data_IF_549208296603
#
_entry.id   IF_549208296603
#
_cell.length_a   1.000
_cell.length_b   1.000
_cell.length_c   1.000
_cell.angle_alpha   90.00
_cell.angle_beta   90.00
_cell.angle_gamma   90.00
#
_symmetry.space_group_name_H-M   'P 1'
#
loop_
_entity.id
_entity.type
_entity.pdbx_description
1 polymer ?
#
# COMPACT_ATOMS: atom_id res chain seq x y z
N UNK A 1 2.66 -3.84 -7.23
CA UNK A 1 3.06 -2.90 -5.94
C UNK A 1 2.07 -2.88 -4.93
N UNK A 2 2.95 -3.08 -3.67
CA UNK A 2 2.21 -3.23 -2.17
C UNK A 2 0.86 -2.42 -2.45
N UNK A 3 -0.28 -2.33 -2.04
CA UNK A 3 -1.59 -1.85 -1.92
C UNK A 3 -1.88 -1.84 -0.46
N UNK A 4 -2.24 -1.41 0.17
CA UNK A 4 -2.82 -1.37 1.37
C UNK A 4 -3.21 -2.49 2.32
N UNK A 5 -3.75 -3.13 2.14
CA UNK A 5 -3.51 -4.82 2.05
C UNK A 5 -2.46 -5.33 2.51
N UNK A 6 -1.71 -5.23 1.65
CA UNK A 6 -0.32 -6.27 1.47
C UNK A 6 0.54 -4.80 2.82
N UNK A 7 0.49 -3.58 2.75
CA UNK A 7 1.44 -2.61 3.70
C UNK A 7 1.28 -3.04 5.54
N UNK A 8 -0.17 -3.34 5.61
CA UNK A 8 -1.13 -3.65 7.31
C UNK A 8 -0.15 -4.91 7.09
N UNK A 9 -0.26 -5.82 6.17
CA UNK A 9 0.25 -7.37 6.40
C UNK A 9 1.91 -7.69 6.81
N UNK A 10 2.36 -6.00 5.80
CA UNK A 10 3.99 -6.31 6.72
C UNK A 10 3.75 -5.43 7.81
N UNK A 11 3.29 -4.44 8.18
CA UNK A 11 3.18 -3.93 9.47
C UNK A 11 3.09 -4.35 10.79
N UNK A 12 2.03 -5.58 10.34
CA UNK A 12 1.54 -6.70 11.73
C UNK A 12 2.61 -7.29 12.15
N UNK A 13 3.63 -7.43 10.84
CA UNK A 13 4.70 -8.67 11.02
C UNK A 13 5.77 -8.35 11.44
N UNK A 14 6.03 -6.91 11.10
CA UNK A 14 6.88 -6.40 11.78
C UNK A 14 6.83 -6.09 13.32
N UNK A 15 5.84 -5.54 13.51
CA UNK A 15 5.44 -5.44 15.23
C UNK A 15 5.53 -6.48 15.74
N UNK A 16 5.79 -7.71 15.10
CA UNK A 16 6.17 -8.93 16.15
C UNK A 16 7.35 -9.49 16.12
N UNK A 17 8.28 -8.64 16.09
CA UNK A 17 9.63 -8.91 15.58
C UNK A 17 10.59 -7.58 15.92
N UNK A 18 10.24 -6.38 15.69
CA UNK A 18 11.00 -4.81 16.10
C UNK A 18 10.86 -4.14 17.32
N UNK A 19 9.87 -4.54 17.80
CA UNK A 19 8.82 -3.65 18.60
C UNK A 19 9.74 -3.69 20.19
N UNK A 20 10.34 -2.97 20.99
CA UNK A 20 11.29 -2.89 21.90
C UNK A 20 12.52 -2.60 21.48
N UNK A 21 13.13 -3.21 20.37
CA UNK A 21 14.62 -2.91 19.57
C UNK A 21 15.20 -1.66 19.42
N UNK A 22 16.21 -1.71 20.20
CA UNK A 22 16.87 -0.43 19.84
C UNK A 22 18.23 -0.58 19.03
N UNK A 23 18.16 0.73 18.01
CA UNK A 23 18.76 1.03 16.96
C UNK A 23 20.21 1.46 17.70
N UNK A 24 21.18 0.28 17.08
CA UNK A 24 22.75 0.69 17.54
C UNK A 24 23.38 1.30 16.24
N UNK A 25 22.91 1.05 15.09
CA UNK A 25 23.68 1.67 13.71
C UNK A 25 22.71 1.65 12.48
N UNK A 26 23.09 2.58 11.82
CA UNK A 26 21.78 2.99 11.05
C UNK A 26 23.31 3.19 9.80
N UNK A 27 23.04 2.13 8.31
CA UNK A 27 23.65 2.02 7.49
C UNK A 27 23.31 2.73 5.97
N UNK A 28 22.97 3.69 5.10
CA UNK A 28 22.67 3.64 4.06
C UNK A 28 23.45 3.45 2.83
N UNK A 29 23.17 2.44 2.43
CA UNK A 29 24.15 1.98 0.80
C UNK A 29 23.46 2.91 -0.45
N UNK A 30 22.42 3.71 -0.67
CA UNK A 30 21.69 3.85 -1.15
C UNK A 30 21.08 5.56 -1.46
N UNK A 31 21.72 6.63 -1.19
CA UNK A 31 21.21 7.68 -0.16
C UNK A 31 19.54 8.07 -1.00
N UNK A 32 19.50 8.29 -2.34
CA UNK A 32 18.33 8.48 -2.69
C UNK A 32 17.18 7.96 -2.34
N UNK A 33 17.44 7.16 -1.10
CA UNK A 33 16.12 6.34 -0.54
C UNK A 33 15.76 6.99 0.66
N UNK A 34 16.61 7.89 1.11
CA UNK A 34 16.02 8.96 2.07
C UNK A 34 15.61 10.00 1.31
N UNK A 35 14.63 10.32 1.54
CA UNK A 35 13.92 12.25 1.04
C UNK A 35 14.44 13.29 2.41
N UNK A 36 15.25 14.00 2.00
CA UNK A 36 15.79 14.86 2.97
C UNK A 36 17.52 14.37 3.41
N UNK A 37 17.97 15.24 4.18
CA UNK A 37 18.95 14.81 5.01
C UNK A 37 19.00 13.54 5.48
N UNK A 38 20.28 12.69 4.39
CA UNK A 38 20.54 11.40 5.44
C UNK A 38 21.39 11.40 6.56
N UNK A 39 22.42 12.41 6.74
CA UNK A 39 22.95 12.63 7.90
C UNK A 39 21.88 12.64 8.68
N UNK A 40 21.25 13.80 8.89
CA UNK A 40 19.94 14.06 9.41
C UNK A 40 19.28 13.12 10.22
N UNK A 41 18.87 11.72 9.04
CA UNK A 41 17.95 10.72 9.67
C UNK A 41 18.92 9.70 10.10
N UNK A 42 19.91 9.38 9.91
CA UNK A 42 20.62 8.51 10.60
C UNK A 42 21.33 9.18 12.47
N UNK A 43 21.41 10.28 12.07
CA UNK A 43 21.76 10.80 13.51
C UNK A 43 20.73 10.87 14.31
N UNK A 44 19.62 11.19 13.82
CA UNK A 44 18.59 11.27 14.76
C UNK A 44 17.67 9.97 15.39
N UNK A 45 17.79 8.83 14.47
CA UNK A 45 17.24 7.28 14.74
C UNK A 45 18.13 6.89 15.29
N UNK A 46 19.35 6.89 15.34
CA UNK A 46 20.24 6.21 16.11
C UNK A 46 20.55 6.61 17.81
N UNK A 47 20.24 4.99 18.16
CA UNK A 47 20.28 5.04 19.87
C UNK A 47 18.75 5.13 20.38
N UNK A 48 17.74 5.17 19.74
CA UNK A 48 16.44 5.26 20.00
C UNK A 48 15.73 3.52 19.55
N UNK A 49 15.13 3.31 20.53
CA UNK A 49 13.92 2.14 20.24
C UNK A 49 12.89 2.39 19.54
N UNK A 50 12.59 1.82 18.65
CA UNK A 50 11.40 1.30 17.78
C UNK A 50 10.10 0.96 19.03
N UNK A 51 9.36 2.00 19.07
CA UNK A 51 8.34 1.68 19.42
C UNK A 51 6.94 1.30 19.61
N UNK A 52 6.61 1.49 18.11
CA UNK A 52 5.41 0.87 17.08
C UNK A 52 5.67 1.39 15.85
N UNK A 53 4.48 0.66 15.17
CA UNK A 53 4.25 0.65 13.67
C UNK A 53 2.88 0.77 13.21
N UNK A 54 3.06 2.00 12.76
CA UNK A 54 1.32 2.84 12.13
C UNK A 54 1.30 2.45 10.80
N UNK A 55 0.58 2.87 9.78
CA UNK A 55 -0.17 2.58 8.85
C UNK A 55 -0.94 3.29 7.97
N UNK A 56 -0.88 4.65 7.39
CA UNK A 56 -1.51 5.05 6.51
C UNK A 56 -1.34 5.23 5.38
N UNK A 57 -2.85 4.13 4.68
CA UNK A 57 -3.01 3.89 3.26
C UNK A 57 -2.04 3.49 2.97
N UNK A 58 -0.81 3.51 2.19
CA UNK A 58 0.22 2.67 1.30
C UNK A 58 1.76 3.07 1.95
N UNK A 59 1.74 3.80 3.59
CA UNK A 59 2.53 4.09 4.08
C UNK A 59 3.03 3.63 5.51
N UNK A 60 4.25 3.03 5.55
CA UNK A 60 4.69 2.39 7.08
C UNK A 60 5.01 3.58 8.10
N UNK A 61 4.53 3.83 9.16
CA UNK A 61 5.21 4.86 9.97
C UNK A 61 6.01 4.12 10.86
N UNK A 62 7.12 4.30 11.04
CA UNK A 62 8.34 3.52 11.84
C UNK A 62 8.19 4.64 13.39
N UNK A 63 7.07 3.93 14.81
CA UNK A 63 7.22 5.12 15.75
C UNK A 63 8.35 4.93 16.58
N UNK A 64 9.50 5.76 17.33
CA UNK A 64 10.27 5.99 18.23
C UNK A 64 10.09 6.59 19.15
N UNK A 65 11.56 6.29 20.21
CA UNK A 65 11.17 7.66 21.29
C UNK A 65 11.09 8.70 20.87
N UNK A 66 11.60 9.75 20.39
CA UNK A 66 11.30 10.83 20.21
C UNK A 66 11.17 11.31 18.60
N UNK A 67 11.41 10.52 17.89
CA UNK A 67 11.31 10.27 16.13
C UNK A 67 10.47 9.84 15.95
N UNK A 68 9.99 10.14 14.68
CA UNK A 68 9.35 8.92 13.52
C UNK A 68 9.95 8.60 12.48
N UNK A 69 9.96 7.93 11.36
CA UNK A 69 10.05 7.56 9.84
C UNK A 69 8.39 7.50 9.04
N UNK A 70 8.59 7.86 7.87
CA UNK A 70 7.73 6.94 7.14
C UNK A 70 8.37 6.10 6.32
N UNK A 71 7.79 4.76 5.64
CA UNK A 71 8.15 4.46 4.49
C UNK A 71 7.03 3.79 3.58
N UNK A 72 7.50 4.10 2.57
CA UNK A 72 6.62 3.98 1.10
C UNK A 72 7.21 2.58 0.02
N UNK A 73 7.34 1.77 0.44
CA UNK A 73 7.55 0.12 -0.36
C UNK A 73 7.42 0.27 -1.76
N UNK A 74 6.69 1.36 -2.28
CA UNK A 74 6.74 1.64 -3.45
C UNK A 74 6.39 0.65 -4.70
N UNK A 75 6.87 0.03 -5.22
CA UNK A 75 6.84 -1.56 -6.26
C UNK A 75 7.05 -2.52 -6.02
N UNK A 76 8.43 -3.03 -5.44
CA UNK A 76 8.64 -3.93 -5.32
C UNK A 76 9.97 -3.63 -3.88
N UNK A 77 9.76 -2.74 -3.22
CA UNK A 77 10.41 -2.53 -2.08
C UNK A 77 10.20 -3.50 -0.78
N UNK A 78 11.07 -4.15 0.15
CA UNK A 78 10.51 -4.87 0.90
C UNK A 78 11.27 -5.07 2.36
N UNK A 79 11.17 -5.67 3.70
CA UNK A 79 11.63 -5.53 4.90
C UNK A 79 11.79 -6.89 5.21
N UNK A 80 13.59 -7.39 4.80
CA UNK A 80 13.79 -8.10 5.54
C UNK A 80 14.30 -8.12 7.36
N UNK A 81 14.06 -9.11 7.81
CA UNK A 81 14.91 -9.39 9.33
C UNK A 81 15.49 -10.21 9.51
N UNK A 82 17.00 -10.13 9.44
CA UNK A 82 18.17 -10.54 9.29
C UNK A 82 19.80 -10.99 10.57
N UNK A 83 20.15 -12.23 10.93
CA UNK A 83 21.36 -11.36 11.47
C UNK A 83 22.38 -11.01 10.84
N UNK A 84 23.09 -9.93 11.85
CA UNK A 84 24.10 -8.96 11.35
C UNK A 84 24.95 -9.71 10.52
N UNK A 85 25.41 -10.60 10.73
CA UNK A 85 26.28 -11.54 10.01
C UNK A 85 26.10 -12.10 8.61
N UNK A 86 24.67 -11.86 8.32
CA UNK A 86 24.51 -12.41 6.57
C UNK A 86 25.09 -11.62 5.74
N UNK A 87 25.37 -11.59 4.56
CA UNK A 87 26.25 -10.70 3.61
C UNK A 87 25.47 -9.93 2.91
N UNK A 88 25.38 -8.85 2.87
CA UNK A 88 24.07 -7.89 2.18
C UNK A 88 24.55 -7.79 0.85
N UNK A 89 23.28 -8.14 0.62
CA UNK A 89 22.91 -8.61 -1.16
C UNK A 89 22.78 -6.77 -2.05
N UNK A 90 23.29 -6.80 -3.03
CA UNK A 90 23.33 -5.89 -4.02
C UNK A 90 22.39 -4.74 -4.11
N UNK A 91 20.70 -4.89 -3.53
CA UNK A 91 19.36 -4.61 -3.69
C UNK A 91 19.06 -4.50 -2.70
N UNK A 92 19.75 -4.29 -1.16
CA UNK A 92 19.74 -3.88 -0.03
C UNK A 92 20.29 -2.36 0.37
N UNK A 93 19.77 -1.43 0.26
CA UNK A 93 19.64 -0.28 0.17
C UNK A 93 19.79 0.79 1.54
N UNK A 94 19.29 -0.13 2.32
CA UNK A 94 19.48 0.85 4.41
C UNK A 94 19.37 -0.45 5.08
N UNK A 95 20.20 -0.86 6.52
CA UNK A 95 20.26 -1.38 6.99
C UNK A 95 20.03 -0.73 8.49
N UNK A 96 19.35 -1.29 9.13
CA UNK A 96 19.61 -1.15 10.64
C UNK A 96 19.55 -1.56 11.73
N UNK A 97 20.76 -1.89 12.16
CA UNK A 97 21.74 -3.16 13.26
C UNK A 97 20.43 -2.56 14.63
N UNK A 98 20.03 -3.30 15.21
CA UNK A 98 19.60 -3.55 16.44
C UNK A 98 20.46 -4.25 17.67
N UNK A 99 19.96 -3.91 19.29
CA UNK A 99 21.16 -4.41 19.99
C UNK A 99 21.09 -5.83 20.23
N UNK A 100 20.20 -6.84 20.03
CA UNK A 100 20.27 -7.92 20.00
C UNK A 100 20.92 -8.82 19.04
N UNK A 101 21.69 -8.09 17.72
CA UNK A 101 22.54 -8.25 16.78
C UNK A 101 21.89 -8.81 15.64
N UNK A 102 20.57 -8.68 15.47
CA UNK A 102 19.28 -8.50 14.65
C UNK A 102 20.00 -7.30 13.50
N UNK A 103 19.80 -7.42 12.32
CA UNK A 103 19.36 -6.48 11.23
C UNK A 103 18.16 -6.32 10.14
N UNK A 104 17.40 -4.81 10.64
CA UNK A 104 16.38 -4.54 9.82
C UNK A 104 16.71 -4.22 8.22
N UNK A 105 16.92 -4.87 7.39
CA UNK A 105 16.86 -4.61 5.99
C UNK A 105 16.08 -3.75 4.67
N UNK A 106 16.16 -2.87 4.51
CA UNK A 106 15.41 -2.74 3.29
C UNK A 106 16.13 -2.76 1.91
N UNK A 107 14.99 -3.78 1.19
CA UNK A 107 15.46 -4.24 -0.56
C UNK A 107 14.60 -3.68 -1.26
N UNK A 108 15.49 -2.87 -1.91
CA UNK A 108 14.20 -2.77 -3.53
C UNK A 108 14.94 -2.88 -4.55
N UNK A 109 14.97 -3.32 -5.61
CA UNK A 109 15.37 -3.68 -6.68
C UNK A 109 15.33 -2.73 -7.68
N UNK A 110 13.98 -1.69 -7.57
CA UNK A 110 13.80 -0.42 -8.53
C UNK A 110 14.23 0.21 -7.65
N UNK A 111 14.61 0.41 -6.82
CA UNK A 111 15.17 1.83 -5.68
C UNK A 111 14.20 3.31 -6.05
N UNK A 112 12.40 2.70 -5.84
CA UNK A 112 11.76 3.57 -6.04
C UNK A 112 11.31 4.13 -4.54
N UNK A 113 11.34 2.89 -3.43
CA UNK A 113 11.18 3.33 -2.27
C UNK A 113 11.57 4.33 -1.82
N UNK A 114 11.13 5.18 -0.86
CA UNK A 114 11.22 6.34 -0.07
C UNK A 114 10.96 6.36 1.41
N UNK A 115 12.12 6.63 2.43
CA UNK A 115 12.14 6.57 3.72
C UNK A 115 12.00 8.21 4.09
N UNK A 116 11.21 8.99 4.90
CA UNK A 116 11.56 10.37 5.35
C UNK A 116 11.33 10.36 6.83
N UNK A 117 11.69 11.16 7.58
CA UNK A 117 12.24 11.92 8.77
C UNK A 117 10.98 12.48 9.25
N UNK A 118 9.91 12.58 9.90
CA UNK A 118 8.70 13.31 10.50
C UNK A 118 8.59 13.26 11.75
N UNK A 119 8.63 14.29 12.35
CA UNK A 119 7.78 14.84 13.16
C UNK A 119 6.42 13.18 14.07
N UNK A 120 7.00 12.68 15.15
CA UNK A 120 6.36 11.95 16.03
C UNK A 120 4.55 12.35 16.72
N UNK A 121 4.75 13.15 16.40
CA UNK A 121 3.55 13.60 16.90
C UNK A 121 2.61 14.29 15.79
N UNK A 122 2.94 15.00 14.89
CA UNK A 122 1.96 15.47 13.35
C UNK A 122 1.91 14.93 12.37
N UNK A 123 2.87 13.68 11.80
CA UNK A 123 3.54 12.93 10.85
C UNK A 123 1.94 12.69 9.82
N UNK A 124 0.73 12.50 11.03
CA UNK A 124 -0.43 12.37 10.01
C UNK A 124 -1.18 13.52 9.32
N UNK A 125 -0.44 15.06 9.51
CA UNK A 125 -1.09 16.29 9.09
C UNK A 125 0.27 16.62 8.86
N UNK A 126 1.46 16.34 8.48
CA UNK A 126 2.34 16.51 7.74
C UNK A 126 2.13 15.86 5.90
N UNK A 127 3.46 16.66 5.13
CA UNK A 127 3.01 16.04 4.03
C UNK A 127 4.37 14.44 4.06
N UNK A 128 4.03 13.73 3.15
CA UNK A 128 2.82 13.88 2.35
C UNK A 128 1.37 12.85 2.62
N UNK A 129 1.47 12.45 4.23
CA UNK A 129 0.52 11.94 4.40
C UNK A 129 -0.99 12.83 4.41
N UNK A 130 -0.89 14.02 5.05
CA UNK A 130 -2.32 15.10 5.31
C UNK A 130 -2.49 14.84 3.13
N UNK A 131 -2.21 14.85 2.30
CA UNK A 131 -2.86 14.79 1.45
C UNK A 131 -3.85 13.48 0.54
N UNK A 132 -3.57 12.66 1.52
CA UNK A 132 -4.11 11.45 1.59
C UNK A 132 -5.73 11.79 1.64
N UNK A 133 -6.89 10.98 1.15
CA UNK A 133 -8.00 10.74 1.28
C UNK A 133 -8.09 10.02 2.47
N UNK A 134 -8.97 9.91 3.10
CA UNK A 134 -9.49 8.33 4.09
C UNK A 134 -9.37 7.33 3.94
N UNK A 135 -9.34 6.56 4.89
CA UNK A 135 -9.17 5.20 4.45
C UNK A 135 -10.63 4.94 4.21
N UNK A 136 -10.78 3.45 3.64
CA UNK A 136 -12.05 3.12 2.86
C UNK A 136 -13.33 3.00 3.82
N UNK A 137 -12.74 2.10 5.14
CA UNK A 137 -13.82 2.37 6.67
C UNK A 137 -14.21 3.70 6.88
N UNK A 138 -13.50 4.75 7.03
CA UNK A 138 -13.25 5.97 7.54
C UNK A 138 -14.27 6.69 6.47
N UNK A 139 -14.07 6.48 5.29
CA UNK A 139 -14.82 7.43 4.06
C UNK A 139 -16.49 8.07 4.48
N UNK A 140 -16.68 9.28 4.44
CA UNK A 140 -17.85 9.87 4.37
C UNK A 140 -18.34 9.79 3.22
N UNK A 141 -19.76 8.53 2.52
CA UNK A 141 -20.12 8.92 1.56
C UNK A 141 -21.07 10.55 0.96
N UNK A 142 -21.05 11.40 1.63
CA UNK A 142 -21.19 12.54 0.78
C UNK A 142 -19.53 13.73 0.22
N UNK A 143 -18.76 13.33 1.21
CA UNK A 143 -17.77 13.89 0.93
C UNK A 143 -16.91 13.42 -0.25
N UNK A 144 -17.42 11.86 -0.34
CA UNK A 144 -16.47 10.94 -1.33
C UNK A 144 -17.33 11.43 -2.84
N UNK A 145 -18.89 12.05 -2.67
CA UNK A 145 -19.59 12.02 -3.91
C UNK A 145 -19.13 13.50 -3.97
N UNK A 146 -19.30 14.17 -3.40
CA UNK A 146 -18.59 16.03 -3.79
C UNK A 146 -17.39 15.71 -4.34
N UNK A 147 -16.44 14.44 -4.34
CA UNK A 147 -15.34 14.91 -5.26
C UNK A 147 -15.58 14.09 -6.32
N UNK A 148 -16.17 13.48 -6.74
CA UNK A 148 -16.59 12.66 -8.05
C UNK A 148 -17.66 12.74 -8.57
N UNK A 149 -18.65 13.50 -8.59
CA UNK A 149 -20.00 13.60 -9.46
C UNK A 149 -19.99 14.91 -10.52
N UNK A 150 -18.48 15.55 -10.64
CA UNK A 150 -18.74 16.16 -11.67
C UNK A 150 -17.01 15.96 -12.33
N UNK A 151 -17.05 14.85 -12.53
CA UNK A 151 -15.52 14.06 -12.75
C UNK A 151 -16.15 13.29 -13.90
N UNK A 152 -15.28 13.73 -15.14
CA UNK A 152 -14.94 12.88 -16.55
C UNK A 152 -14.09 11.71 -16.58
N UNK A 153 -13.54 11.69 -14.69
CA UNK A 153 -12.55 10.85 -15.37
C UNK A 153 -12.94 9.35 -14.76
N UNK A 154 -12.76 8.19 -15.91
CA UNK A 154 -12.78 6.97 -15.25
C UNK A 154 -13.06 6.48 -13.70
N UNK A 155 -13.85 6.03 -13.73
CA UNK A 155 -14.33 5.58 -12.16
C UNK A 155 -13.06 4.23 -11.31
N UNK A 156 -12.50 3.96 -12.07
CA UNK A 156 -10.98 3.01 -11.98
C UNK A 156 -10.24 4.25 -11.66
N UNK A 157 -9.90 5.49 -12.87
CA UNK A 157 -8.47 6.16 -12.32
C UNK A 157 -8.93 7.15 -11.36
N UNK A 158 -10.54 7.41 -10.82
CA UNK A 158 -10.29 8.02 -9.37
C UNK A 158 -10.00 7.04 -8.28
N UNK A 159 -10.43 5.94 -8.19
CA UNK A 159 -10.39 4.79 -7.17
C UNK A 159 -8.38 4.41 -7.08
N UNK A 160 -8.25 4.94 -8.04
CA UNK A 160 -6.32 5.41 -8.03
C UNK A 160 -5.76 6.39 -7.57
N UNK A 161 -6.67 7.21 -7.72
CA UNK A 161 -6.25 8.73 -6.91
C UNK A 161 -6.24 8.96 -5.38
N UNK A 162 -4.95 8.28 -4.86
CA UNK A 162 -4.87 8.29 -3.37
C UNK A 162 -5.27 9.78 -2.02
N UNK A 163 -5.81 10.48 -2.54
CA UNK A 163 -6.91 11.87 -2.53
C UNK A 163 -8.20 11.36 -2.16
N UNK A 164 -8.70 10.86 -2.76
CA UNK A 164 -9.99 10.08 -2.78
C UNK A 164 -10.13 9.29 -1.49
N UNK A 165 -9.60 8.27 -1.77
CA UNK A 165 -9.68 6.90 -0.66
C UNK A 165 -7.76 6.66 -0.79
N UNK A 166 -7.37 6.40 0.36
CA UNK A 166 -6.09 5.81 0.24
C UNK A 166 -5.95 4.77 0.83
N UNK A 167 -4.88 4.01 -0.37
CA UNK A 167 -4.85 2.46 -0.01
C UNK A 167 -5.13 1.83 -0.88
N UNK A 168 -6.41 2.27 -1.82
CA UNK A 168 -6.70 1.37 -3.12
C UNK A 168 -5.33 1.59 -4.13
N UNK A 169 -4.86 0.22 -4.68
CA UNK A 169 -3.91 0.14 -6.24
C UNK A 169 -4.69 -0.29 -7.59
N UNK A 170 -4.07 -0.70 -7.57
CA UNK A 170 -4.11 -1.13 -9.47
C UNK A 170 -4.90 -3.21 -9.35
N UNK A 171 -4.47 -3.61 -8.65
CA UNK A 171 -5.54 -4.98 -7.77
C UNK A 171 -6.71 -4.43 -7.06
N UNK A 172 -6.86 -4.02 -6.18
CA UNK A 172 -8.29 -3.85 -5.43
C UNK A 172 -9.25 -2.58 -7.04
N UNK A 173 -8.71 -2.06 -7.10
CA UNK A 173 -9.39 -0.93 -8.10
C UNK A 173 -9.89 -1.89 -9.32
N UNK A 174 -9.14 -2.96 -9.80
CA UNK A 174 -10.06 -3.69 -10.96
C UNK A 174 -11.26 -4.75 -10.18
N UNK A 175 -11.03 -5.10 -9.05
CA UNK A 175 -11.90 -6.45 -8.03
C UNK A 175 -13.07 -5.23 -7.75
N UNK A 176 -12.90 -3.84 -7.17
CA UNK A 176 -13.83 -3.28 -6.31
C UNK A 176 -14.76 -2.62 -7.99
N UNK A 177 -14.03 -2.74 -8.87
CA UNK A 177 -15.27 -2.40 -9.82
C UNK A 177 -15.78 -3.50 -10.60
N UNK A 178 -15.15 -4.83 -11.14
CA UNK A 178 -15.99 -5.96 -10.87
C UNK A 178 -17.00 -6.20 -9.81
N UNK A 179 -16.88 -6.60 -8.56
CA UNK A 179 -18.00 -6.82 -7.68
C UNK A 179 -19.02 -5.34 -7.79
N UNK A 180 -18.69 -4.40 -7.79
CA UNK A 180 -19.95 -2.98 -8.62
C UNK A 180 -20.64 -3.26 -9.31
N UNK A 181 -20.35 -4.11 -10.55
CA UNK A 181 -20.54 -4.22 -11.95
C UNK A 181 -20.33 -3.22 -12.59
N UNK A 182 -19.33 -2.18 -12.38
CA UNK A 182 -19.11 -0.91 -13.65
C UNK A 182 -18.04 -1.28 -14.30
N UNK A 183 -18.28 -0.92 -15.47
CA UNK A 183 -16.83 -1.20 -16.58
C UNK A 183 -16.07 0.10 -16.04
N UNK A 184 -14.88 -0.15 -15.95
CA UNK A 184 -13.76 0.82 -15.20
C UNK A 184 -13.40 1.96 -15.57
N UNK A 185 -13.81 2.30 -17.04
CA UNK A 185 -14.11 3.30 -18.01
C UNK A 185 -15.05 4.67 -17.78
N UNK A 186 -16.49 3.84 -16.79
CA UNK A 186 -17.73 4.54 -16.67
C UNK A 186 -16.79 6.05 -16.01
N UNK A 187 -17.41 7.13 -16.48
CA UNK A 187 -17.41 8.35 -15.37
C UNK A 187 -17.70 8.33 -14.40
N UNK A 188 -17.20 9.26 -13.46
CA UNK A 188 -17.38 9.56 -11.79
C UNK A 188 -18.95 10.25 -11.97
N UNK A 189 -19.12 10.97 -12.78
CA UNK A 189 -20.20 11.68 -12.80
C UNK A 189 -21.35 10.97 -12.91
N UNK A 190 -21.24 9.55 -13.72
CA UNK A 190 -22.64 9.06 -13.52
C UNK A 190 -22.48 7.94 -12.38
N UNK A 191 -21.75 8.04 -11.31
CA UNK A 191 -22.47 7.31 -9.98
C UNK A 191 -23.24 7.94 -9.39
N UNK A 192 -24.48 7.82 -9.01
CA UNK A 192 -25.55 8.29 -8.37
C UNK A 192 -25.02 8.19 -6.56
N UNK A 193 -25.46 9.17 -5.76
CA UNK A 193 -25.27 9.09 -4.71
C UNK A 193 -24.93 7.53 -3.17
N UNK A 194 -26.01 6.97 -4.22
CA UNK A 194 -26.48 5.62 -3.64
C UNK A 194 -25.12 5.03 -4.05
N UNK A 195 -24.67 4.78 -5.14
CA UNK A 195 -23.83 4.04 -5.37
C UNK A 195 -22.13 4.44 -5.31
N UNK A 196 -22.31 5.82 -4.75
CA UNK A 196 -20.86 6.05 -3.89
C UNK A 196 -20.73 5.95 -2.92
N UNK A 197 -22.41 5.45 -1.72
CA UNK A 197 -22.28 4.65 -0.68
C UNK A 197 -21.42 3.34 -0.69
N UNK A 198 -22.57 2.58 -1.64
CA UNK A 198 -22.04 1.23 -2.29
C UNK A 198 -20.62 0.78 -2.85
N UNK A 199 -20.08 1.38 -3.06
CA UNK A 199 -18.76 1.98 -3.57
C UNK A 199 -17.39 1.86 -2.62
N UNK A 200 -17.90 2.61 -1.49
CA UNK A 200 -17.24 2.52 -0.09
C UNK A 200 -17.11 1.19 0.74
N UNK A 201 -18.42 0.91 0.96
CA UNK A 201 -19.01 -0.72 1.54
C UNK A 201 -18.53 -1.45 1.20
N UNK A 202 -18.35 -2.08 -0.77
CA UNK A 202 -17.66 -2.80 -1.27
C UNK A 202 -15.90 -2.48 -1.32
N UNK A 203 -15.48 -1.51 -1.22
CA UNK A 203 -13.96 -0.67 -1.17
C UNK A 203 -14.27 -1.66 0.29
N UNK A 204 -14.62 -1.28 1.25
CA UNK A 204 -14.31 -1.67 2.78
C UNK A 204 -13.96 -3.23 2.43
N UNK A 205 -15.15 -3.77 2.13
CA UNK A 205 -15.38 -5.51 2.30
C UNK A 205 -14.17 -6.24 1.92
N UNK A 206 -13.84 -5.41 0.11
CA UNK A 206 -12.72 -6.15 -0.19
C UNK A 206 -11.28 -6.26 0.56
N UNK A 207 -10.78 -4.71 0.88
CA UNK A 207 -9.41 -4.54 1.33
C UNK A 207 -9.78 -5.10 3.16
N UNK A 208 -10.67 -5.46 3.83
CA UNK A 208 -10.89 -6.07 4.72
C UNK A 208 -10.73 -7.63 4.83
N UNK A 209 -11.33 -7.97 3.60
CA UNK A 209 -10.36 -9.52 3.06
C UNK A 209 -9.42 -9.75 3.08
N UNK A 210 -8.68 -9.17 2.19
CA UNK A 210 -7.54 -8.84 1.47
C UNK A 210 -6.77 -8.85 3.43
N UNK A 211 -6.53 -8.16 4.06
CA UNK A 211 -5.75 -7.59 4.92
C UNK A 211 -6.28 -9.06 5.93
N UNK A 212 -7.32 -9.64 6.53
CA UNK A 212 -7.78 -11.23 6.69
C UNK A 212 -6.56 -12.02 6.26
N UNK A 213 -6.65 -12.07 5.27
CA UNK A 213 -5.79 -13.46 4.20
C UNK A 213 -4.20 -12.87 4.00
N UNK A 214 -3.89 -11.47 4.48
CA UNK A 214 -2.52 -11.24 4.71
C UNK A 214 -2.54 -10.72 3.06
N UNK A 215 -2.99 -10.05 2.19
CA UNK A 215 -3.19 -9.38 1.31
C UNK A 215 -2.54 -10.72 -0.13
N UNK A 216 -2.44 -10.06 -1.16
CA UNK A 216 -1.51 -10.77 -2.31
C UNK A 216 -0.37 -10.96 -2.06
N UNK A 217 0.27 -11.85 -2.82
CA UNK A 217 2.01 -12.38 -2.15
C UNK A 217 2.73 -10.93 -2.43
N UNK A 218 3.51 -10.64 -1.65
CA UNK A 218 4.40 -10.31 -1.38
C UNK A 218 5.66 -10.82 -0.94
N UNK A 219 6.82 -10.71 -1.51
CA UNK A 219 7.76 -11.77 -1.12
C UNK A 219 8.92 -10.78 -0.37
N UNK A 220 8.34 -10.27 1.17
CA UNK A 220 9.00 -10.21 2.47
C UNK A 220 9.30 -10.86 3.30
N UNK A 221 10.47 -11.22 3.62
CA UNK A 221 11.14 -11.84 4.70
C UNK A 221 11.35 -13.43 3.82
N UNK A 222 12.66 -13.75 4.19
CA UNK A 222 13.22 -14.79 3.15
C UNK A 222 13.42 -16.06 3.88
N UNK A 223 12.79 -16.02 5.52
CA UNK A 223 12.72 -17.17 6.22
C UNK A 223 11.45 -17.79 6.14
N UNK A 224 9.93 -16.75 6.28
CA UNK A 224 8.56 -17.03 6.57
C UNK A 224 8.03 -16.74 5.12
N UNK A 225 8.45 -16.04 4.00
CA UNK A 225 7.48 -14.98 3.23
C UNK A 225 6.35 -15.15 3.08
N UNK A 226 5.97 -13.75 4.03
CA UNK A 226 4.33 -13.82 3.74
C UNK A 226 3.75 -13.93 2.43
N UNK A 227 3.16 -15.35 2.54
CA UNK A 227 2.40 -15.76 1.67
C UNK A 227 0.83 -15.27 2.18
N UNK A 228 0.61 -14.38 1.27
CA UNK A 228 -0.77 -13.30 1.09
C UNK A 228 -1.32 -14.40 0.26
N UNK A 229 -2.90 -14.84 0.90
CA UNK A 229 -3.82 -15.68 0.15
C UNK A 229 -4.33 -15.22 -0.84
N UNK A 230 -4.75 -13.91 -1.01
CA UNK A 230 -5.75 -13.06 -1.51
C UNK A 230 -5.76 -12.97 -2.77
N UNK A 231 -4.56 -13.56 -3.53
CA UNK A 231 -4.83 -13.69 -5.16
C UNK A 231 -5.51 -14.97 -5.46
N UNK A 232 -5.75 -16.09 -4.41
CA UNK A 232 -6.92 -17.16 -4.85
C UNK A 232 -8.15 -16.64 -5.24
N UNK A 233 -8.50 -15.38 -4.70
CA UNK A 233 -9.78 -14.60 -4.59
C UNK A 233 -10.10 -14.11 -5.60
N UNK A 234 -8.92 -13.76 -6.00
CA UNK A 234 -9.13 -12.44 -7.24
C UNK A 234 -10.00 -12.64 -8.28
N UNK A 235 -11.27 -12.20 -8.64
CA UNK A 235 -12.18 -12.55 -9.81
C UNK A 235 -11.86 -11.96 -11.15
N UNK A 236 -11.22 -10.79 -11.19
CA UNK A 236 -11.09 -10.22 -12.77
C UNK A 236 -9.25 -10.20 -12.70
N UNK A 237 -8.64 -9.58 -11.59
CA UNK A 237 -7.07 -9.30 -11.65
C UNK A 237 -6.35 -10.28 -12.15
N UNK A 238 -5.73 -10.27 -13.06
CA UNK A 238 -4.78 -11.55 -13.82
C UNK A 238 -5.76 -12.77 -14.30
N UNK A 239 -7.04 -12.53 -14.23
CA UNK A 239 -8.08 -13.98 -14.57
C UNK A 239 -8.10 -14.08 -15.94
N UNK A 240 -8.19 -15.52 -16.35
CA UNK A 240 -8.55 -15.31 -17.90
C UNK A 240 -9.91 -15.83 -18.07
N UNK A 241 -10.98 -15.78 -16.94
CA UNK A 241 -12.60 -16.59 -17.35
C UNK A 241 -12.93 -15.66 -16.25
N UNK A 242 -14.09 -15.01 -16.13
CA UNK A 242 -14.81 -14.53 -15.45
C UNK A 242 -15.84 -15.65 -14.37
N UNK A 243 -15.70 -15.30 -12.75
CA UNK A 243 -16.11 -16.46 -12.01
C UNK A 243 -17.49 -16.56 -12.21
N UNK A 244 -18.19 -15.56 -12.62
CA UNK A 244 -19.58 -15.15 -12.36
C UNK A 244 -20.20 -15.65 -13.56
N UNK A 245 -19.73 -15.21 -15.11
CA UNK A 245 -20.25 -15.75 -16.41
C UNK A 245 -19.92 -16.67 -16.99
N UNK A 246 -17.91 -17.22 -16.69
CA UNK A 246 -17.11 -17.95 -17.60
C UNK A 246 -16.48 -17.25 -18.74
N UNK A 247 -17.14 -16.03 -19.19
CA UNK A 247 -16.71 -15.43 -20.46
C UNK A 247 -15.25 -14.98 -19.79
N UNK A 248 -14.67 -14.54 -21.15
CA UNK A 248 -13.57 -13.85 -21.42
C UNK A 248 -13.01 -13.08 -20.66
N UNK A 249 -12.19 -12.56 -19.40
CA UNK A 249 -11.57 -11.31 -18.89
C UNK A 249 -10.73 -10.41 -20.23
N UNK A 250 -11.51 -9.09 -20.30
CA UNK A 250 -10.72 -8.48 -21.20
C UNK A 250 -9.60 -7.93 -20.19
N UNK A 251 -8.14 -7.37 -21.05
CA UNK A 251 -7.09 -6.51 -20.45
C UNK A 251 -6.81 -5.22 -21.57
N UNK A 252 -7.34 -3.97 -20.73
CA UNK A 252 -6.89 -2.82 -21.60
C UNK A 252 -6.21 -2.01 -20.70
N UNK A 253 -6.03 -0.34 -21.68
CA UNK A 253 -5.12 0.22 -21.00
C UNK A 253 -6.40 1.67 -20.08
N UNK A 254 -6.15 1.69 -19.38
CA UNK A 254 -7.25 2.84 -18.64
C UNK A 254 -5.94 4.11 -18.02
N UNK A 255 -5.79 5.11 -18.89
CA UNK A 255 -5.45 5.95 -18.29
C UNK A 255 -3.39 6.00 -18.22
N UNK A 256 -3.19 4.69 -18.64
CA UNK A 256 -1.87 4.00 -18.85
C UNK A 256 -1.69 3.17 -17.32
N UNK A 257 -2.67 2.21 -17.28
CA UNK A 257 -2.67 1.21 -15.90
C UNK A 257 -3.35 0.26 -16.68
N UNK A 258 -3.06 -0.89 -16.75
CA UNK A 258 -3.58 -2.24 -16.82
C UNK A 258 -5.10 -3.02 -16.28
N UNK A 259 -5.53 -2.91 -16.78
CA UNK A 259 -7.48 -2.77 -16.27
C UNK A 259 -7.90 -3.91 -16.90
N UNK A 260 -8.21 -5.00 -16.07
CA UNK A 260 -8.55 -6.41 -15.76
C UNK A 260 -10.40 -6.15 -15.97
N UNK A 261 -11.28 -6.34 -16.34
CA UNK A 261 -12.82 -6.54 -16.57
C UNK A 261 -13.57 -7.86 -17.48
N UNK A 262 -14.55 -7.89 -16.85
CA UNK A 262 -15.55 -8.56 -17.85
C UNK A 262 -16.24 -7.88 -18.67
N UNK A 263 -16.13 -8.27 -19.98
CA UNK A 263 -17.31 -7.12 -20.94
C UNK A 263 -18.79 -7.57 -20.79
N UNK A 264 -19.36 -9.01 -20.38
CA UNK A 264 -20.42 -9.73 -19.95
C UNK A 264 -21.33 -8.67 -18.57
N UNK A 265 -20.46 -8.78 -17.36
CA UNK A 265 -20.83 -8.40 -16.33
C UNK A 265 -20.75 -7.02 -16.52
N UNK A 266 -19.86 -6.03 -16.48
CA UNK A 266 -19.17 -5.16 -16.50
C UNK A 266 -19.66 -4.40 -17.79
N UNK A 267 -21.22 -3.79 -17.91
CA UNK A 267 -21.27 -3.32 -19.48
C UNK A 267 -20.87 -1.91 -19.65
N UNK A 268 -20.23 -1.53 -20.98
CA UNK A 268 -20.10 -0.19 -21.15
C UNK A 268 -21.24 0.41 -21.00
N UNK A 269 -21.70 1.52 -19.87
CA UNK A 269 -23.51 1.81 -20.61
C UNK A 269 -23.23 3.27 -21.69
N UNK A 270 -23.90 3.17 -22.84
CA UNK A 270 -23.34 4.12 -23.40
C UNK A 270 -23.82 5.50 -22.68
#
# INVERSE_FOLDING_TARGET
MPELPEVETVRRTLKNFIIGKEITKITVHYDNIITGDTNAFVTSLTGQTIRDIDRVGKYLIFILDTQAFISHLRMEGKYNIVAASKPLNKHEHLSFLFSDGSELRYQDTRKFGRLELVNKETYRHDLPLCKLGPEPWDADPQAIYRKIHKSNLPIKTLLLDQSLMAGIGNIYANEICFRMKIHPATPGKRLSKKRVAELIDVSTEILTQAITQGGTTIHSFDANGITGLFQVQLQVHLQKNCSVCNGAITKEMVRGRGTYYCPTCQKKQG
#
